data_IF_737267641152
#
_entry.id   IF_737267641152
#
_cell.length_a   1.000
_cell.length_b   1.000
_cell.length_c   1.000
_cell.angle_alpha   90.00
_cell.angle_beta   90.00
_cell.angle_gamma   90.00
#
_symmetry.space_group_name_H-M   'P 1'
#
loop_
_entity.id
_entity.type
_entity.pdbx_description
1 polymer ?
#
# COMPACT_ATOMS: atom_id res chain seq x y z
N UNK A 1 -10.72 -7.01 6.88
CA UNK A 1 -10.58 -7.32 5.15
C UNK A 1 -9.30 -6.17 4.53
N UNK A 2 -8.32 -7.32 3.61
CA UNK A 2 -7.13 -6.38 3.17
C UNK A 2 -7.90 -5.57 1.64
N UNK A 3 -7.73 -4.26 1.55
CA UNK A 3 -7.64 -3.51 -0.05
C UNK A 3 -6.87 -2.94 0.40
N UNK A 4 -6.92 -2.64 -1.41
CA UNK A 4 -5.37 -2.30 -2.11
C UNK A 4 -6.31 -0.97 -2.61
N UNK A 5 -5.07 0.25 -2.16
CA UNK A 5 -5.93 2.26 -2.50
C UNK A 5 -5.59 2.53 -3.47
N UNK A 6 -4.94 1.65 -4.41
CA UNK A 6 -4.82 2.02 -5.66
C UNK A 6 -4.63 0.74 -6.98
N UNK A 7 -5.05 1.03 -8.06
CA UNK A 7 -4.91 0.16 -9.56
C UNK A 7 -3.50 0.30 -10.33
N UNK A 8 -2.99 -0.86 -10.33
CA UNK A 8 -1.57 -1.28 -10.95
C UNK A 8 -1.91 -0.97 -12.48
N UNK A 9 -3.33 -0.90 -12.93
CA UNK A 9 -3.88 -0.38 -14.07
C UNK A 9 -5.10 0.03 -14.53
N UNK A 10 -5.16 0.77 -15.80
CA UNK A 10 -6.79 1.63 -15.70
C UNK A 10 -7.68 0.42 -16.14
N UNK A 11 -7.35 -1.16 -16.11
CA UNK A 11 -8.16 -2.05 -16.68
C UNK A 11 -8.47 -3.25 -15.03
N UNK A 12 -7.71 -2.47 -13.71
CA UNK A 12 -7.76 -3.49 -12.31
C UNK A 12 -9.15 -2.66 -11.67
N UNK A 13 -9.97 -3.27 -11.35
CA UNK A 13 -10.97 -2.82 -10.06
C UNK A 13 -10.24 -3.56 -8.70
N UNK A 14 -9.19 -3.42 -8.84
CA UNK A 14 -8.88 -4.08 -7.02
C UNK A 14 -8.85 -2.94 -5.86
N UNK A 15 -8.71 -1.44 -6.64
CA UNK A 15 -8.91 -0.68 -5.88
C UNK A 15 -9.79 0.13 -4.76
N UNK A 16 -9.81 0.04 -3.74
CA UNK A 16 -11.46 0.31 -3.08
C UNK A 16 -11.58 1.68 -3.42
N UNK A 17 -13.53 1.43 -3.26
CA UNK A 17 -13.66 3.14 -3.79
C UNK A 17 -14.69 3.43 -2.56
N UNK A 18 -15.15 4.65 -2.14
CA UNK A 18 -15.89 4.95 -0.96
C UNK A 18 -17.48 4.44 -1.20
N UNK A 19 -17.81 3.99 -1.82
CA UNK A 19 -19.16 2.76 -2.12
C UNK A 19 -19.25 2.21 -1.58
N UNK A 20 -18.26 1.36 -1.43
CA UNK A 20 -17.72 -0.06 -0.99
C UNK A 20 -17.63 0.04 0.51
N UNK A 21 -17.13 0.86 0.72
CA UNK A 21 -16.81 1.77 2.49
C UNK A 21 -18.41 1.23 3.20
N UNK A 22 -19.41 1.60 2.48
CA UNK A 22 -20.73 1.62 3.34
C UNK A 22 -21.26 -0.05 3.03
N UNK A 23 -20.95 -0.23 2.43
CA UNK A 23 -20.74 -1.84 1.76
C UNK A 23 -20.09 -2.64 2.97
N UNK A 24 -18.75 -2.29 3.28
CA UNK A 24 -18.18 -3.26 4.31
C UNK A 24 -18.78 -3.23 5.34
N UNK A 25 -18.88 -1.78 5.86
CA UNK A 25 -19.37 -1.35 7.52
C UNK A 25 -20.87 -1.83 7.86
N UNK A 26 -21.90 -2.03 6.59
CA UNK A 26 -22.86 -2.73 6.87
C UNK A 26 -22.71 -4.15 7.02
N UNK A 27 -21.77 -4.85 6.98
CA UNK A 27 -21.33 -6.11 6.97
C UNK A 27 -20.52 -6.58 8.28
N UNK A 28 -20.32 -5.11 9.01
CA UNK A 28 -19.36 -5.47 9.93
C UNK A 28 -17.79 -5.62 9.99
N UNK A 29 -17.10 -5.86 9.06
CA UNK A 29 -16.11 -5.92 8.77
C UNK A 29 -15.12 -4.36 8.82
N UNK A 30 -13.51 -5.19 9.57
CA UNK A 30 -12.69 -3.98 9.32
C UNK A 30 -11.87 -4.27 8.08
N UNK A 31 -11.08 -3.37 7.79
CA UNK A 31 -10.58 -3.07 6.61
C UNK A 31 -8.72 -2.54 7.05
N UNK A 32 -7.51 -2.90 6.29
CA UNK A 32 -6.32 -2.38 6.14
C UNK A 32 -6.08 -1.79 5.02
N UNK A 33 -5.53 -1.17 4.56
CA UNK A 33 -4.98 -0.78 3.39
C UNK A 33 -3.58 -1.85 2.87
N UNK A 34 -3.24 -1.83 1.40
CA UNK A 34 -2.49 -2.43 1.26
C UNK A 34 -2.26 -1.27 -0.26
N UNK A 35 -0.56 -1.02 -0.02
CA UNK A 35 -0.54 -0.27 -1.58
C UNK A 35 0.54 -1.24 -2.27
N UNK A 36 0.21 -1.52 -3.52
CA UNK A 36 0.82 -2.73 -3.98
C UNK A 36 1.14 -1.51 -5.65
N UNK A 37 2.07 -1.27 -6.25
CA UNK A 37 2.50 -0.71 -7.32
C UNK A 37 3.20 -1.98 -8.43
N UNK A 38 4.06 -1.53 -9.26
CA UNK A 38 4.47 -2.81 -9.95
C UNK A 38 5.21 -3.62 -9.04
N UNK A 39 6.15 -3.55 -8.40
CA UNK A 39 6.95 -4.28 -7.28
C UNK A 39 7.10 -5.61 -7.38
N UNK A 40 7.53 -6.16 -8.87
CA UNK A 40 7.65 -7.65 -9.10
C UNK A 40 9.25 -8.13 -9.15
N UNK A 41 10.09 -6.98 -8.98
CA UNK A 41 11.31 -7.62 -8.89
C UNK A 41 12.21 -6.03 -8.02
N UNK A 42 13.28 -6.61 -7.96
CA UNK A 42 14.19 -5.76 -7.03
C UNK A 42 14.57 -4.16 -7.54
N UNK A 43 14.72 -4.10 -9.08
CA UNK A 43 15.04 -2.80 -9.66
C UNK A 43 13.88 -1.79 -9.34
N UNK A 44 12.29 -1.92 -9.23
CA UNK A 44 11.43 -1.16 -8.64
C UNK A 44 12.15 -0.17 -7.38
N UNK A 45 12.77 -1.29 -6.54
CA UNK A 45 12.63 -0.03 -4.99
C UNK A 45 13.69 0.14 -5.34
N UNK A 46 13.56 1.02 -6.01
CA UNK A 46 14.48 2.65 -6.01
C UNK A 46 13.78 3.72 -5.00
N UNK A 47 15.15 4.65 -4.87
CA UNK A 47 14.49 5.66 -3.79
C UNK A 47 13.31 6.47 -4.29
N UNK A 48 13.53 6.41 -5.89
CA UNK A 48 12.10 7.63 -6.23
C UNK A 48 11.24 6.99 -6.57
N UNK A 49 11.32 5.33 -6.68
CA UNK A 49 9.72 4.29 -6.24
C UNK A 49 9.72 4.74 -4.69
N UNK A 50 9.90 4.73 -3.81
CA UNK A 50 9.86 4.92 -2.09
C UNK A 50 9.05 6.00 -2.04
N UNK A 51 9.93 7.64 -2.67
CA UNK A 51 8.67 8.94 -2.93
C UNK A 51 6.92 9.25 -3.55
N UNK A 52 7.11 8.02 -5.22
CA UNK A 52 5.92 8.40 -5.38
C UNK A 52 5.82 7.48 -4.51
N UNK A 53 5.78 5.70 -4.35
CA UNK A 53 4.88 5.21 -3.54
C UNK A 53 4.30 5.92 -2.32
N UNK A 54 5.10 6.40 -1.55
CA UNK A 54 4.52 6.80 0.14
C UNK A 54 3.43 8.27 -0.58
N UNK A 55 4.04 8.93 -1.67
CA UNK A 55 2.98 9.95 -1.75
C UNK A 55 1.66 9.47 -2.79
N UNK A 56 1.60 8.60 -3.50
CA UNK A 56 0.53 7.96 -3.52
C UNK A 56 -0.37 7.15 -2.42
N UNK A 57 0.45 6.41 -1.55
CA UNK A 57 -0.56 6.04 -0.71
C UNK A 57 -1.01 6.34 0.48
N UNK A 58 -0.34 7.52 0.53
CA UNK A 58 -0.71 8.30 1.64
C UNK A 58 -2.17 9.26 0.94
N UNK A 59 -2.02 9.88 -0.14
CA UNK A 59 -2.77 10.53 -0.90
C UNK A 59 -4.37 9.46 -0.85
N UNK A 60 -4.32 8.51 -1.25
CA UNK A 60 -5.29 7.10 -1.60
C UNK A 60 -5.84 6.83 -0.59
N UNK A 61 -5.08 6.83 0.63
CA UNK A 61 -5.53 6.40 2.16
C UNK A 61 -6.29 7.75 2.63
N UNK A 62 -5.56 8.59 2.76
CA UNK A 62 -6.27 10.04 3.09
C UNK A 62 -7.83 10.47 2.25
N UNK A 63 -7.73 10.36 0.95
CA UNK A 63 -9.05 10.63 0.08
C UNK A 63 -10.06 9.19 0.34
N UNK A 64 -9.45 8.18 1.02
CA UNK A 64 -10.92 7.23 1.45
C UNK A 64 -11.09 7.84 2.59
N UNK A 65 -10.45 8.29 3.64
CA UNK A 65 -10.72 8.53 5.06
C UNK A 65 -10.30 8.10 5.89
N UNK A 66 -9.29 7.06 5.67
CA UNK A 66 -8.64 6.70 6.70
C UNK A 66 -8.26 7.41 7.91
N UNK A 67 -9.01 6.36 9.56
CA UNK A 67 -8.44 7.19 10.69
C UNK A 67 -7.08 7.64 10.54
N UNK A 68 -6.31 7.82 11.79
CA UNK A 68 -4.99 8.42 12.10
C UNK A 68 -4.59 7.14 12.56
N UNK A 69 -3.15 6.83 12.28
CA UNK A 69 -2.82 5.40 13.04
C UNK A 69 -2.68 4.44 12.18
N UNK A 70 -3.93 4.07 10.99
CA UNK A 70 -3.73 3.23 9.76
C UNK A 70 -2.93 2.71 9.46
N UNK A 71 -2.39 1.37 9.83
CA UNK A 71 -0.95 0.81 8.74
C UNK A 71 -1.35 0.55 7.57
N UNK A 72 -0.33 1.54 6.72
CA UNK A 72 -0.95 1.02 4.71
C UNK A 72 0.15 -0.15 4.81
N UNK A 73 -0.27 -1.28 4.30
CA UNK A 73 1.00 -2.54 4.21
C UNK A 73 1.91 -2.52 2.95
N UNK A 74 2.59 -2.15 2.44
CA UNK A 74 3.28 -1.67 1.07
C UNK A 74 4.01 -3.17 0.54
N UNK A 75 3.54 -3.32 -0.63
CA UNK A 75 4.12 -4.72 -1.15
C UNK A 75 5.52 -5.17 -1.35
N UNK A 76 6.26 -5.92 -1.37
CA UNK A 76 7.18 -6.46 -1.71
C UNK A 76 6.75 -7.82 -1.89
N UNK A 77 6.27 -8.04 -3.11
CA UNK A 77 5.44 -9.58 -4.02
C UNK A 77 6.60 -10.12 -5.39
N UNK A 78 7.46 -10.50 -4.92
CA UNK A 78 8.65 -11.29 -5.66
C UNK A 78 9.21 -12.44 -5.33
N UNK A 79 10.07 -13.25 -5.64
CA UNK A 79 11.02 -14.10 -5.20
C UNK A 79 12.54 -13.37 -4.99
N UNK A 80 11.99 -12.68 -3.33
CA UNK A 80 13.42 -11.93 -3.11
C UNK A 80 14.45 -12.61 -2.29
N UNK A 81 15.42 -12.51 -2.88
CA UNK A 81 17.37 -13.08 -2.93
C UNK A 81 17.37 -11.96 -1.76
N UNK A 82 18.26 -13.44 -0.93
CA UNK A 82 19.07 -12.31 0.50
C UNK A 82 19.77 -10.91 0.19
N UNK A 83 20.57 -11.13 -1.03
CA UNK A 83 21.12 -9.87 -1.95
C UNK A 83 20.29 -8.89 -1.81
N UNK A 84 19.05 -8.78 -1.79
CA UNK A 84 18.29 -7.72 -2.14
C UNK A 84 17.47 -6.98 -1.04
N UNK A 85 17.93 -7.71 0.20
CA UNK A 85 17.36 -7.39 1.35
C UNK A 85 17.67 -5.64 1.71
N UNK A 86 19.45 -5.20 1.39
CA UNK A 86 20.15 -4.18 1.21
C UNK A 86 19.16 -3.03 0.71
N UNK A 87 18.50 -3.29 -0.59
CA UNK A 87 17.78 -2.07 -1.28
C UNK A 87 16.24 -2.02 -0.58
N UNK A 88 15.86 -3.09 -0.26
CA UNK A 88 14.36 -2.81 0.13
C UNK A 88 14.34 -2.37 1.14
N UNK A 89 15.51 -2.57 2.11
CA UNK A 89 15.52 -1.93 3.45
C UNK A 89 15.97 -0.38 3.14
N UNK A 90 16.21 0.26 2.54
CA UNK A 90 16.67 1.43 1.40
C UNK A 90 14.91 2.25 1.34
N UNK A 91 14.41 1.40 0.68
CA UNK A 91 13.02 1.98 0.24
C UNK A 91 12.26 2.13 1.25
N UNK A 92 12.34 0.96 2.37
CA UNK A 92 11.56 1.38 3.50
C UNK A 92 12.12 2.48 4.39
N UNK A 93 13.47 3.03 4.19
CA UNK A 93 13.67 3.87 5.72
C UNK A 93 13.24 5.30 4.81
N UNK A 94 13.32 5.26 3.36
CA UNK A 94 12.67 6.63 2.40
C UNK A 94 11.30 6.73 2.73
N UNK A 95 10.58 5.60 2.70
CA UNK A 95 9.12 6.29 3.26
C UNK A 95 9.01 6.52 4.43
N UNK A 96 9.81 5.74 5.30
CA UNK A 96 9.49 6.14 6.94
C UNK A 96 10.03 8.00 6.85
N UNK A 97 11.42 8.37 6.48
CA UNK A 97 11.27 9.81 6.50
C UNK A 97 10.20 10.37 5.83
N UNK A 98 10.11 10.32 4.83
CA UNK A 98 8.80 10.99 4.04
C UNK A 98 7.71 10.87 4.68
N UNK A 99 7.15 10.01 5.77
CA UNK A 99 5.95 9.61 6.64
C UNK A 99 5.90 10.52 7.79
N UNK A 100 7.18 10.92 8.15
CA UNK A 100 7.78 11.64 9.73
C UNK A 100 7.42 13.72 9.31
N UNK A 101 7.76 14.17 8.08
CA UNK A 101 6.87 15.28 7.48
C UNK A 101 5.82 15.94 7.89
N UNK A 102 5.60 16.94 8.32
CA UNK A 102 4.48 17.70 7.95
C UNK A 102 3.67 17.36 7.04
N UNK A 103 4.12 17.39 5.51
CA UNK A 103 3.64 17.08 4.27
C UNK A 103 3.02 15.42 4.26
N UNK A 104 3.20 14.56 5.44
CA UNK A 104 2.38 13.49 5.19
C UNK A 104 1.73 13.38 7.02
N UNK A 105 1.63 14.89 7.18
CA UNK A 105 0.85 14.77 8.57
C UNK A 105 1.29 14.15 9.83
N UNK A 106 3.34 14.24 9.88
CA UNK A 106 3.59 13.79 10.98
C UNK A 106 3.52 12.07 11.05
N UNK A 107 3.41 11.53 10.82
CA UNK A 107 3.04 9.95 11.13
C UNK A 107 1.50 9.68 10.76
N UNK A 108 1.25 10.35 10.12
CA UNK A 108 -0.31 10.15 10.48
C UNK A 108 -0.94 8.93 10.26
N UNK A 109 -0.37 7.96 9.20
CA UNK A 109 -0.04 6.59 9.12
C UNK A 109 0.76 5.94 9.43
N UNK A 110 0.95 4.51 9.90
CA UNK A 110 2.32 3.59 10.30
C UNK A 110 2.23 3.12 8.88
N UNK A 111 3.26 2.30 9.24
CA UNK A 111 4.28 1.61 7.80
C UNK A 111 4.10 -0.14 8.27
N UNK A 112 3.52 -0.43 7.16
CA UNK A 112 3.57 -2.39 7.20
C UNK A 112 4.18 -2.55 5.95
N UNK A 113 4.04 -3.94 5.90
CA UNK A 113 5.13 -4.60 5.17
C UNK A 113 3.97 -6.04 4.54
N UNK A 114 3.72 -6.05 2.98
CA UNK A 114 3.37 -7.54 2.69
C UNK A 114 4.82 -8.29 2.18
N UNK A 115 5.11 -9.36 2.46
CA UNK A 115 6.38 -10.23 1.54
C UNK A 115 6.63 -11.08 2.44
N UNK A 116 7.74 -11.56 2.13
CA UNK A 116 8.11 -12.99 2.36
C UNK A 116 8.64 -12.96 3.99
N UNK A 117 8.52 -13.77 4.78
CA UNK A 117 8.99 -14.18 6.18
C UNK A 117 10.57 -13.46 6.61
N UNK A 118 11.58 -13.83 5.61
CA UNK A 118 12.74 -13.01 6.08
C UNK A 118 12.46 -11.12 5.77
N UNK A 119 12.12 -10.90 4.71
CA UNK A 119 12.28 -9.94 4.45
C UNK A 119 11.04 -9.35 5.66
N UNK A 120 9.99 -9.40 5.80
CA UNK A 120 9.28 -8.84 7.29
C UNK A 120 10.12 -8.87 8.57
N UNK A 121 11.10 -10.18 8.61
CA UNK A 121 11.82 -9.92 9.91
C UNK A 121 13.12 -8.85 9.75
N UNK A 122 13.87 -8.57 8.94
CA UNK A 122 14.47 -7.90 8.66
C UNK A 122 14.03 -6.40 8.73
N UNK A 123 12.92 -5.67 8.22
CA UNK A 123 12.15 -4.91 8.29
C UNK A 123 12.03 -4.21 9.61
N UNK A 124 11.32 -5.27 10.50
CA UNK A 124 10.79 -5.34 11.60
C UNK A 124 12.16 -5.24 12.76
N UNK A 125 13.11 -5.69 12.16
CA UNK A 125 14.62 -5.47 13.26
C UNK A 125 14.85 -4.51 13.36
N UNK A 126 14.80 -3.56 12.20
CA UNK A 126 15.47 -2.66 11.85
C UNK A 126 14.02 -1.41 12.10
N UNK A 127 13.51 -1.35 13.09
CA UNK A 127 12.37 -0.60 12.90
C UNK A 127 11.49 0.18 12.32
N UNK A 128 11.87 0.04 11.00
CA UNK A 128 11.01 0.04 9.73
C UNK A 128 9.49 -0.26 9.13
N UNK A 129 8.86 -1.18 9.80
CA UNK A 129 7.55 -1.60 10.06
C UNK A 129 6.67 -1.22 11.25
N UNK A 130 5.80 -1.07 11.68
CA UNK A 130 4.90 -1.56 12.77
C UNK A 130 4.17 -2.23 12.27
N UNK A 131 4.10 -3.23 11.20
CA UNK A 131 3.29 -4.66 11.58
C UNK A 131 3.80 -5.20 10.14
N UNK A 132 3.51 -6.87 10.01
CA UNK A 132 3.68 -7.61 8.91
C UNK A 132 2.84 -8.57 8.85
N UNK A 133 2.34 -8.34 7.15
CA UNK A 133 1.43 -9.14 6.32
C UNK A 133 2.62 -10.32 5.37
N UNK A 134 2.43 -11.26 6.18
CA UNK A 134 3.47 -12.28 5.43
C UNK A 134 2.88 -12.82 4.75
N UNK A 135 3.46 -13.35 3.53
CA UNK A 135 2.56 -14.17 2.05
C UNK A 135 2.95 -15.55 1.85
N UNK A 136 3.02 -16.80 3.07
CA UNK A 136 3.09 -17.83 3.19
C UNK A 136 2.46 -18.70 2.15
N UNK A 137 1.53 -18.08 1.21
CA UNK A 137 0.93 -18.63 -0.45
C UNK A 137 2.24 -18.53 -0.69
N UNK A 138 2.93 -18.05 -1.13
CA UNK A 138 4.30 -17.93 -2.12
C UNK A 138 5.40 -19.02 -1.54
N UNK A 139 4.90 -20.21 -1.27
CA UNK A 139 5.82 -20.81 -0.33
C UNK A 139 7.09 -21.37 -1.05
N UNK A 140 7.54 -21.21 -2.61
CA UNK A 140 8.73 -21.34 -3.04
C UNK A 140 9.04 -20.08 -3.27
N UNK A 141 8.95 -19.05 -2.35
CA UNK A 141 9.96 -17.89 -2.74
C UNK A 141 10.80 -18.11 -1.69
N UNK A 142 12.21 -17.57 -2.08
CA UNK A 142 13.43 -18.22 -1.37
C UNK A 142 13.85 -17.29 0.44
N UNK A 143 12.91 -16.50 0.60
CA UNK A 143 13.35 -16.11 1.13
C UNK A 143 12.21 -15.57 2.29
N UNK A 144 11.21 -16.80 2.22
CA UNK A 144 9.55 -17.42 2.75
C UNK A 144 10.07 -18.29 3.68
N UNK A 145 9.17 -19.55 3.38
CA UNK A 145 9.43 -20.80 4.08
C UNK A 145 10.77 -21.31 4.54
N UNK A 146 10.86 -21.40 5.58
CA UNK A 146 12.23 -22.15 6.58
C UNK A 146 12.84 -20.95 7.28
N UNK A 147 11.91 -19.65 7.03
CA UNK A 147 12.16 -18.76 7.86
C UNK A 147 11.29 -18.42 9.36
N UNK A 148 11.21 -17.86 10.05
CA UNK A 148 10.63 -17.98 11.26
C UNK A 148 9.65 -16.92 11.23
N UNK A 149 8.27 -16.62 11.51
CA UNK A 149 7.37 -15.63 11.58
C UNK A 149 8.11 -14.34 12.13
N UNK A 150 7.85 -13.06 11.81
CA UNK A 150 8.50 -12.00 12.41
C UNK A 150 7.44 -11.49 13.26
N UNK A 151 8.50 -10.99 14.57
CA UNK A 151 7.56 -11.09 15.70
C UNK A 151 6.66 -10.10 15.86
N UNK A 152 6.68 -8.78 14.85
CA UNK A 152 5.44 -7.89 14.71
C UNK A 152 4.45 -8.45 13.55
N UNK A 153 4.14 -10.03 12.81
CA UNK A 153 2.90 -10.43 12.11
C UNK A 153 1.39 -10.49 12.69
N UNK A 154 0.72 -9.41 11.99
CA UNK A 154 -0.45 -9.76 12.52
C UNK A 154 -1.29 -10.26 11.18
N UNK A 155 -0.92 -10.51 10.00
CA UNK A 155 -1.61 -11.04 9.06
C UNK A 155 -0.67 -12.33 8.22
N UNK A 156 -1.08 -13.63 7.85
CA UNK A 156 -0.49 -14.68 7.58
C UNK A 156 -1.38 -14.67 6.19
N UNK A 157 -1.05 -14.69 4.53
CA UNK A 157 -1.82 -15.27 3.50
C UNK A 157 -1.37 -16.58 3.25
N UNK A 158 -1.94 -17.53 3.51
CA UNK A 158 -1.86 -19.02 3.42
C UNK A 158 -2.47 -19.84 2.98
N UNK A 159 -3.60 -19.10 1.17
CA UNK A 159 -4.14 -19.77 0.61
C UNK A 159 -4.87 -18.76 -0.07
N UNK A 160 -5.43 -18.82 -1.44
CA UNK A 160 -6.59 -18.74 -2.12
C UNK A 160 -8.35 -19.56 -1.78
N UNK A 161 -9.08 -19.09 -1.90
CA UNK A 161 -10.28 -19.61 -1.48
C UNK A 161 -11.24 -19.21 -2.22
N UNK A 162 -12.46 -20.50 -3.22
CA UNK A 162 -13.16 -19.56 -3.80
C UNK A 162 -14.67 -19.90 -3.11
N UNK A 163 -15.50 -18.68 -3.08
CA UNK A 163 -16.83 -18.55 -2.39
C UNK A 163 -17.64 -18.02 -3.55
N UNK A 164 -19.15 -18.73 -3.30
CA UNK A 164 -20.05 -18.54 -4.12
C UNK A 164 -20.04 -19.29 -5.11
N UNK A 165 -20.87 -19.48 -6.40
CA UNK A 165 -21.60 -20.17 -7.37
C UNK A 165 -22.14 -19.47 -8.56
N UNK A 166 -21.43 -19.62 -9.77
CA UNK A 166 -22.37 -18.81 -10.72
C UNK A 166 -21.39 -17.24 -10.80
N UNK A 167 -22.53 -16.16 -11.04
CA UNK A 167 -21.56 -15.44 -10.98
C UNK A 167 -21.93 -14.27 -10.08
N UNK A 168 -21.81 -14.97 -8.62
CA UNK A 168 -21.39 -14.47 -6.98
C UNK A 168 -20.00 -15.36 -6.83
N UNK A 169 -19.84 -16.31 -7.91
CA UNK A 169 -18.22 -16.78 -7.57
C UNK A 169 -17.51 -15.17 -7.44
N UNK A 170 -16.35 -15.32 -5.95
CA UNK A 170 -15.27 -14.23 -5.58
C UNK A 170 -14.43 -15.71 -5.53
N UNK A 171 -13.45 -14.99 -5.49
CA UNK A 171 -12.15 -15.89 -5.22
C UNK A 171 -11.49 -14.86 -4.38
N UNK A 172 -11.29 -15.19 -2.72
CA UNK A 172 -10.50 -14.74 -2.28
C UNK A 172 -9.66 -15.25 -1.09
N UNK A 173 -8.22 -14.63 -0.57
CA UNK A 173 -7.18 -14.90 -0.12
C UNK A 173 -7.41 -14.98 1.24
N UNK A 174 -7.14 -16.34 2.03
CA UNK A 174 -7.69 -16.78 3.32
C UNK A 174 -5.98 -16.07 4.19
N UNK A 175 -6.38 -16.00 5.36
CA UNK A 175 -5.57 -14.72 5.98
C UNK A 175 -5.41 -15.36 7.71
N UNK A 176 -4.52 -15.81 8.20
CA UNK A 176 -4.27 -15.60 9.79
C UNK A 176 -4.18 -15.16 10.51
N UNK A 177 -4.95 -14.54 11.57
CA UNK A 177 -4.58 -13.67 11.45
C UNK A 177 -4.17 -13.62 13.39
N UNK A 178 -3.39 -12.86 13.95
CA UNK A 178 -2.62 -13.03 15.05
C UNK A 178 -2.96 -11.98 16.04
N UNK A 179 -3.90 -11.48 15.90
CA UNK A 179 -4.35 -10.83 16.95
C UNK A 179 -3.91 -9.43 16.93
N UNK A 180 -2.76 -9.15 17.10
CA UNK A 180 -2.09 -8.02 17.20
C UNK A 180 -2.20 -6.83 16.57
N UNK A 181 -2.71 -6.78 15.26
CA UNK A 181 -3.59 -5.83 14.42
C UNK A 181 -4.44 -6.57 13.64
N UNK A 182 -5.87 -5.78 13.74
CA UNK A 182 -7.27 -6.49 13.02
C UNK A 182 -7.59 -5.31 12.04
N UNK A 183 -6.83 -4.20 11.08
CA UNK A 183 -7.19 -3.78 10.23
C UNK A 183 -8.38 -2.40 11.32
N UNK A 184 -8.53 -1.44 10.66
CA UNK A 184 -9.38 -0.08 11.42
C UNK A 184 -11.22 -0.53 11.17
N UNK A 185 -11.98 -0.03 12.13
CA UNK A 185 -13.08 0.33 11.90
C UNK A 185 -13.48 0.74 10.77
N UNK A 186 -14.38 0.52 10.27
CA UNK A 186 -15.29 1.67 9.13
C UNK A 186 -16.24 2.32 10.17
N UNK A 187 -16.54 2.53 11.58
CA UNK A 187 -17.06 3.42 11.67
C UNK A 187 -15.87 4.80 12.37
N UNK A 188 -14.67 4.31 12.28
CA UNK A 188 -13.84 5.72 12.23
C UNK A 188 -12.90 6.89 11.47
N UNK A 189 -13.80 6.02 9.90
CA UNK A 189 -13.28 6.98 8.81
C UNK A 189 -14.29 7.95 8.89
N UNK A 190 -13.56 9.02 7.98
CA UNK A 190 -14.27 10.62 8.26
C UNK A 190 -13.92 10.58 6.95
N UNK A 191 -15.73 11.31 6.67
CA UNK A 191 -15.77 11.95 5.41
C UNK A 191 -15.12 12.73 5.30
N UNK A 192 -14.21 12.76 3.65
CA UNK A 192 -13.33 13.78 3.54
C UNK A 192 -14.50 14.43 2.37
N UNK A 193 -14.88 15.60 3.47
CA UNK A 193 -15.46 17.06 2.61
C UNK A 193 -14.25 17.39 1.25
N UNK A 194 -14.42 16.78 0.00
CA UNK A 194 -13.31 16.90 -1.49
C UNK A 194 -13.10 18.70 -1.32
N UNK A 195 -12.22 19.42 -0.98
CA UNK A 195 -12.18 20.35 -0.63
C UNK A 195 -12.00 21.07 -2.54
N UNK A 196 -12.10 22.34 -2.53
CA UNK A 196 -11.96 22.92 -4.40
C UNK A 196 -10.46 22.80 -4.64
N UNK A 197 -9.20 22.98 -3.65
CA UNK A 197 -8.34 22.75 -4.17
C UNK A 197 -7.79 21.47 -4.23
N UNK A 198 -8.80 20.41 -3.83
CA UNK A 198 -7.94 19.02 -3.69
C UNK A 198 -8.65 18.51 -4.96
N UNK A 199 -9.90 19.22 -5.56
CA UNK A 199 -10.33 18.96 -6.78
C UNK A 199 -9.51 19.48 -8.06
N UNK A 200 -8.93 20.60 -7.82
CA UNK A 200 -8.15 21.57 -8.39
C UNK A 200 -6.68 20.48 -8.86
N UNK A 201 -6.52 20.12 -7.69
CA UNK A 201 -5.10 19.31 -7.74
C UNK A 201 -5.67 17.75 -8.83
N UNK A 202 -6.20 17.59 -8.47
CA UNK A 202 -6.84 16.06 -9.68
C UNK A 202 -7.35 16.55 -10.74
N UNK A 203 -7.76 17.53 -11.31
CA UNK A 203 -7.71 18.21 -12.16
C UNK A 203 -6.42 18.32 -12.68
N UNK A 204 -5.23 18.86 -12.27
CA UNK A 204 -4.15 19.11 -13.02
C UNK A 204 -3.37 17.83 -12.51
N UNK A 205 -3.07 17.24 -12.31
CA UNK A 205 -2.72 15.44 -11.88
C UNK A 205 -3.17 15.28 -13.51
N UNK A 206 -4.39 14.89 -13.44
CA UNK A 206 -5.02 14.17 -14.53
C UNK A 206 -4.47 14.81 -16.17
N UNK A 207 -4.54 15.99 -15.79
CA UNK A 207 -4.52 17.29 -17.34
C UNK A 207 -2.54 16.19 -17.66
N UNK A 208 -1.47 16.25 -16.18
CA UNK A 208 -0.19 16.24 -16.43
C UNK A 208 -0.45 14.21 -16.75
N UNK A 209 -0.75 13.18 -16.34
CA UNK A 209 -1.11 11.85 -17.22
C UNK A 209 -1.10 11.84 -18.72
N UNK A 210 -2.62 12.77 -18.81
CA UNK A 210 -2.55 12.98 -20.25
C UNK A 210 -1.76 13.45 -21.29
N UNK A 211 -0.69 14.34 -20.41
CA UNK A 211 -0.01 15.43 -21.73
C UNK A 211 1.29 14.45 -21.42
N UNK A 212 1.59 13.43 -20.53
CA UNK A 212 2.81 12.41 -20.36
C UNK A 212 2.94 11.52 -21.64
N UNK A 213 4.34 11.41 -22.40
CA UNK A 213 4.36 10.61 -23.63
C UNK A 213 3.91 11.67 -24.62
N UNK A 214 3.86 13.06 -24.64
CA UNK A 214 3.83 13.93 -26.01
C UNK A 214 4.76 14.74 -26.04
N UNK A 215 4.98 15.35 -26.92
CA UNK A 215 6.16 16.38 -27.30
C UNK A 215 6.23 17.45 -25.30
N UNK A 216 5.70 17.35 -24.62
CA UNK A 216 5.78 18.29 -23.29
C UNK A 216 6.41 17.15 -22.66
N UNK A 217 6.77 16.25 -22.71
CA UNK A 217 7.83 15.57 -21.67
C UNK A 217 8.66 16.38 -21.68
N UNK A 218 9.52 16.81 -22.05
CA UNK A 218 10.78 17.17 -21.79
C UNK A 218 10.73 18.53 -21.19
N UNK A 219 9.49 19.32 -21.15
CA UNK A 219 9.21 20.53 -20.57
C UNK A 219 8.56 20.29 -19.42
N UNK A 220 7.96 19.19 -18.78
CA UNK A 220 7.48 18.89 -17.53
C UNK A 220 8.83 18.86 -16.77
N UNK A 221 9.19 17.47 -17.43
CA UNK A 221 10.66 17.28 -16.31
C UNK A 221 11.46 18.05 -16.04
N UNK A 222 11.77 19.57 -16.70
CA UNK A 222 12.80 20.64 -16.81
C UNK A 222 11.86 21.66 -15.61
N UNK A 223 10.79 21.34 -15.69
CA UNK A 223 9.90 22.72 -14.52
C UNK A 223 9.83 21.95 -13.13
N UNK A 224 10.67 22.31 -12.37
CA UNK A 224 10.80 22.03 -10.99
C UNK A 224 10.20 23.53 -10.59
N UNK A 225 9.32 24.22 -10.54
CA UNK A 225 9.08 25.34 -10.42
C UNK A 225 7.93 25.15 -9.21
N UNK A 226 7.19 25.41 -8.50
CA UNK A 226 5.65 25.40 -7.81
C UNK A 226 4.81 25.79 -8.65
N UNK A 227 3.83 25.02 -8.97
CA UNK A 227 2.46 25.78 -9.44
C UNK A 227 2.16 26.77 -8.38
N UNK A 228 2.24 27.46 -8.13
CA UNK A 228 1.65 28.65 -7.34
C UNK A 228 0.27 29.36 -7.94
N UNK A 229 -0.87 28.09 -7.61
CA UNK A 229 -2.21 28.53 -8.01
C UNK A 229 -3.04 28.64 -6.79
#
# INVERSE_FOLDING_TARGET
>A
VGRYLTQESSTSEKAMVKSEITALKSAGLRVFPIYQAVGRNISYFSINAARRDARRAFNAANNLGYPKNTIIYFAVDYDVLVAHIPTILNYFRKINELFATADFGNNKYKIGVYAPRKVCTELCKNGLTTSSFVCDMSSGFTCNIGYLLPENWAFDQISTVSYGSGEAKIEIDNNIVSGKYTGVSLADFTETTVSQKDINRAIVGKAYEMLRGTIFDDYLENYSGELSI
#
